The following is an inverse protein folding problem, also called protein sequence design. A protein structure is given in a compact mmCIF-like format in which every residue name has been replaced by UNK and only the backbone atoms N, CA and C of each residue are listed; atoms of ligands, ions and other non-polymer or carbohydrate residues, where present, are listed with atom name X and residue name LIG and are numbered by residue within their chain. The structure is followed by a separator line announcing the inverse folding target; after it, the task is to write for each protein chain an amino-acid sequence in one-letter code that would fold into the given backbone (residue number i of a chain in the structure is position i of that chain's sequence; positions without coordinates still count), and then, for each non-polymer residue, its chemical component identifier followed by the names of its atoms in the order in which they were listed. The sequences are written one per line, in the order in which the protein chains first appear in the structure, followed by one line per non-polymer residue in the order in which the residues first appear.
data_IF_292705355529
#
_entry.id   IF_292705355529
#
_cell.length_a   1.000
_cell.length_b   1.000
_cell.length_c   1.000
_cell.angle_alpha   90.00
_cell.angle_beta   90.00
_cell.angle_gamma   90.00
#
_symmetry.space_group_name_H-M   'P 1'
#
loop_
_entity.id
_entity.type
_entity.pdbx_description
1 polymer ?
#
# COMPACT_ATOMS: atom_id res chain seq x y z
N UNK A 1 35.30 -17.08 8.15
CA UNK A 1 33.87 -16.85 8.82
C UNK A 1 32.87 -17.34 7.72
N UNK A 2 32.54 -18.75 8.17
CA UNK A 2 31.32 -18.74 7.17
C UNK A 2 30.38 -18.57 6.84
N UNK A 3 30.38 -18.12 5.88
CA UNK A 3 28.92 -16.72 5.69
C UNK A 3 27.90 -17.75 5.78
N UNK A 4 26.46 -17.83 6.54
CA UNK A 4 25.05 -18.74 6.15
C UNK A 4 25.03 -18.57 4.79
N UNK A 5 24.62 -19.70 4.33
CA UNK A 5 23.80 -19.80 2.87
C UNK A 5 22.53 -19.31 3.53
N UNK A 6 21.67 -18.50 2.66
CA UNK A 6 21.02 -17.75 2.41
C UNK A 6 20.12 -18.04 1.56
N UNK A 7 19.27 -19.55 2.27
CA UNK A 7 17.78 -20.15 1.70
C UNK A 7 16.99 -19.87 0.87
N UNK A 8 16.64 -18.68 1.59
CA UNK A 8 15.09 -17.94 0.85
C UNK A 8 15.22 -16.15 1.69
N UNK A 9 14.70 -15.53 0.93
CA UNK A 9 14.04 -14.24 1.04
C UNK A 9 12.34 -14.21 0.85
N UNK A 10 12.04 -13.69 2.10
CA UNK A 10 10.19 -13.14 2.10
C UNK A 10 10.73 -11.81 1.51
N UNK A 11 9.20 -11.38 0.09
CA UNK A 11 9.16 -10.08 0.19
C UNK A 11 7.60 -9.70 0.96
N UNK A 12 7.51 -8.52 1.24
CA UNK A 12 5.85 -7.88 1.53
C UNK A 12 5.20 -7.79 -0.48
N UNK A 13 4.36 -7.40 -0.32
CA UNK A 13 3.87 -7.31 -1.86
C UNK A 13 3.53 -5.76 -1.99
N UNK A 14 2.86 -4.93 -1.25
CA UNK A 14 2.14 -3.66 -1.54
C UNK A 14 2.76 -2.95 -0.92
N UNK A 15 4.23 -2.12 -1.81
CA UNK A 15 5.00 -1.16 -1.93
C UNK A 15 6.52 -1.68 -1.79
N UNK A 16 6.80 -3.10 -1.99
CA UNK A 16 8.04 -3.99 -2.26
C UNK A 16 7.59 -4.44 -3.47
N UNK A 17 6.70 -5.20 -4.13
CA UNK A 17 6.83 -6.14 -5.13
C UNK A 17 5.82 -5.51 -6.18
N UNK A 18 5.23 -4.82 -5.91
CA UNK A 18 4.21 -3.45 -6.34
C UNK A 18 3.35 -2.31 -6.20
N UNK A 19 3.54 -1.15 -6.90
CA UNK A 19 3.24 -0.18 -6.49
C UNK A 19 1.82 0.07 -7.16
N UNK A 20 1.09 -0.35 -5.47
CA UNK A 20 -0.17 -0.58 -5.69
C UNK A 20 -1.14 0.82 -4.79
N UNK A 21 -0.04 1.92 -4.77
CA UNK A 21 -0.63 2.65 -3.84
C UNK A 21 -2.06 3.58 -4.32
N UNK A 22 -2.01 3.77 -6.06
CA UNK A 22 -3.22 3.99 -6.71
C UNK A 22 -4.56 3.66 -6.53
N UNK A 23 -3.99 1.41 -6.81
CA UNK A 23 -5.18 1.20 -6.87
C UNK A 23 -5.72 0.65 -5.17
N UNK A 24 -5.40 0.97 -4.42
CA UNK A 24 -5.78 0.94 -3.10
C UNK A 24 -6.54 2.47 -2.62
N UNK A 25 -5.72 3.61 -3.50
CA UNK A 25 -6.52 5.21 -3.50
C UNK A 25 -8.07 4.81 -4.27
N UNK A 26 -8.11 4.19 -5.22
CA UNK A 26 -8.69 3.74 -6.07
C UNK A 26 -10.09 3.16 -5.61
N UNK A 27 -9.99 2.31 -4.79
CA UNK A 27 -10.79 1.28 -3.96
C UNK A 27 -11.37 2.31 -3.29
N UNK A 28 -10.56 2.57 -1.96
CA UNK A 28 -11.06 3.99 -0.91
C UNK A 28 -11.98 4.65 -1.44
N UNK A 29 -11.89 5.24 -2.63
CA UNK A 29 -12.65 6.14 -2.65
C UNK A 29 -13.64 5.93 -3.22
N UNK A 30 -13.91 4.66 -4.04
CA UNK A 30 -15.11 4.16 -4.26
C UNK A 30 -15.86 3.80 -2.93
N UNK A 31 -15.50 3.31 -2.20
CA UNK A 31 -16.28 3.17 -0.39
C UNK A 31 -16.70 4.21 -0.30
N UNK A 32 -15.88 5.66 -0.18
CA UNK A 32 -16.08 7.11 0.03
C UNK A 32 -17.44 6.88 -0.81
N UNK A 33 -17.36 6.94 -1.93
CA UNK A 33 -18.41 7.23 -2.62
C UNK A 33 -19.71 6.29 -2.35
N UNK A 34 -19.93 5.57 -1.82
CA UNK A 34 -20.69 4.17 -1.68
C UNK A 34 -21.39 4.96 0.04
N UNK A 35 -20.61 5.35 0.54
CA UNK A 35 -21.25 6.01 1.83
C UNK A 35 -21.23 7.36 2.03
N UNK A 36 -21.73 8.06 0.66
CA UNK A 36 -22.03 9.56 0.01
C UNK A 36 -20.52 10.47 1.29
N UNK A 37 -19.53 10.14 1.38
CA UNK A 37 -18.42 11.19 1.47
C UNK A 37 -17.77 11.04 0.35
N UNK A 38 -16.69 12.56 0.59
CA UNK A 38 -15.82 13.14 -0.26
C UNK A 38 -14.83 12.03 -0.89
N UNK A 39 -14.58 11.92 -2.09
CA UNK A 39 -13.18 11.70 -2.56
C UNK A 39 -11.96 12.18 -1.66
N UNK A 40 -11.24 11.77 -1.75
CA UNK A 40 -9.93 12.09 -1.37
C UNK A 40 -8.53 12.06 -1.77
N UNK A 41 -7.66 13.40 -2.31
CA UNK A 41 -6.26 13.50 -3.51
C UNK A 41 -5.76 12.31 -2.79
N UNK A 42 -4.79 11.93 -3.73
CA UNK A 42 -3.40 11.03 -3.22
C UNK A 42 -2.72 11.35 -1.94
N UNK A 43 -2.20 12.91 -2.33
CA UNK A 43 -1.45 13.20 -1.34
C UNK A 43 -1.51 12.92 0.17
N UNK A 44 -3.43 12.84 -0.04
CA UNK A 44 -3.40 13.22 1.75
C UNK A 44 -4.15 11.45 1.94
N UNK A 45 -4.08 10.73 0.85
CA UNK A 45 -3.95 9.36 0.85
C UNK A 45 -2.97 8.80 1.63
N UNK A 46 -1.77 9.34 1.24
CA UNK A 46 -0.32 8.57 1.28
C UNK A 46 0.03 9.00 2.80
N UNK A 47 -0.65 10.10 3.22
CA UNK A 47 -0.41 10.54 4.63
C UNK A 47 -0.12 9.45 5.93
N UNK A 48 -1.33 8.45 5.24
CA UNK A 48 -1.72 7.86 6.56
C UNK A 48 -1.85 6.51 5.60
N UNK A 49 -1.74 6.08 4.87
CA UNK A 49 -1.49 4.59 4.42
C UNK A 49 -0.70 3.71 4.39
N UNK A 50 -0.34 3.15 4.64
CA UNK A 50 0.79 1.88 5.43
C UNK A 50 1.33 2.95 7.08
N UNK A 51 0.99 3.79 7.60
CA UNK A 51 1.44 4.43 8.68
C UNK A 51 1.26 3.26 9.44
N UNK A 52 1.98 3.11 10.54
CA UNK A 52 1.73 1.92 12.09
C UNK A 52 2.05 2.76 13.02
#
# INVERSE_FOLDING_TARGET
MQGREVKAILFDMDGVLVDSIDAWRHVFNDTLKHFGFKKIAKKDFIKDFGRR
#
